data_IF_065912693766
#
_entry.id   IF_065912693766
#
_cell.length_a   1.000
_cell.length_b   1.000
_cell.length_c   1.000
_cell.angle_alpha   90.00
_cell.angle_beta   90.00
_cell.angle_gamma   90.00
#
_symmetry.space_group_name_H-M   'P 1'
#
loop_
_entity.id
_entity.type
_entity.pdbx_description
1 polymer ?
#
# COMPACT_ATOMS: atom_id res chain seq x y z
N UNK A 1 10.49 -27.56 29.25
CA UNK A 1 9.28 -27.58 28.69
C UNK A 1 8.87 -25.73 28.90
N UNK A 2 9.58 -24.88 30.02
CA UNK A 2 9.89 -23.65 29.94
C UNK A 2 10.04 -22.50 28.23
N UNK A 3 10.92 -23.12 27.72
CA UNK A 3 12.18 -22.54 26.87
C UNK A 3 10.89 -22.48 25.07
N UNK A 4 10.08 -23.69 25.48
CA UNK A 4 8.84 -23.62 24.23
C UNK A 4 7.97 -22.71 24.30
N UNK A 5 7.25 -22.57 25.93
CA UNK A 5 6.89 -21.41 25.46
C UNK A 5 6.94 -20.11 25.36
N UNK A 6 8.24 -19.65 25.75
CA UNK A 6 9.04 -18.15 25.55
C UNK A 6 8.76 -18.24 24.63
N UNK A 7 9.65 -19.19 23.35
CA UNK A 7 10.04 -19.39 22.11
C UNK A 7 8.78 -18.93 21.33
N UNK A 8 7.36 -19.55 21.66
CA UNK A 8 6.15 -19.38 20.98
C UNK A 8 5.51 -17.71 21.42
N UNK A 9 5.63 -17.51 22.44
CA UNK A 9 5.53 -16.04 23.04
C UNK A 9 5.99 -14.75 21.99
N UNK A 10 7.54 -15.51 21.72
CA UNK A 10 8.14 -14.02 21.23
C UNK A 10 7.60 -14.25 19.55
N UNK A 11 7.37 -15.40 18.91
CA UNK A 11 6.54 -15.24 17.39
C UNK A 11 6.00 -14.92 17.51
N UNK A 12 4.18 -14.35 18.23
CA UNK A 12 3.29 -14.02 18.46
C UNK A 12 3.65 -12.45 18.30
N UNK A 13 4.58 -11.87 19.19
CA UNK A 13 4.65 -10.65 19.60
C UNK A 13 5.14 -10.27 17.75
N UNK A 14 5.96 -10.48 17.29
CA UNK A 14 6.52 -10.06 15.68
C UNK A 14 5.25 -10.05 14.58
N UNK A 15 4.35 -11.24 14.86
CA UNK A 15 3.09 -10.81 13.91
C UNK A 15 2.12 -10.02 14.36
N UNK A 16 2.42 -9.78 15.25
CA UNK A 16 1.60 -8.32 15.41
C UNK A 16 2.22 -6.76 15.06
N UNK A 17 3.52 -6.54 14.96
CA UNK A 17 4.26 -5.44 14.64
C UNK A 17 4.12 -5.60 13.17
N UNK A 18 3.36 -5.63 12.23
CA UNK A 18 2.76 -4.99 11.15
C UNK A 18 2.57 -3.84 10.89
N UNK A 19 3.75 -3.10 10.60
CA UNK A 19 3.44 -1.45 10.33
C UNK A 19 2.72 -1.28 9.16
N UNK A 20 1.76 -0.47 8.90
CA UNK A 20 0.83 0.05 7.35
C UNK A 20 0.78 1.38 7.77
N UNK A 21 1.41 1.47 6.26
CA UNK A 21 1.10 3.21 5.91
C UNK A 21 0.07 3.00 4.63
N UNK A 22 -0.52 4.51 4.92
CA UNK A 22 -1.49 5.25 3.52
C UNK A 22 -1.46 5.88 3.07
N UNK A 23 -1.09 5.60 1.73
CA UNK A 23 -0.89 6.29 0.90
C UNK A 23 -1.78 7.16 0.26
N UNK A 24 -2.43 8.40 0.35
CA UNK A 24 -3.11 9.39 -0.50
C UNK A 24 -2.69 10.28 -1.51
N UNK A 25 -3.75 10.62 -2.67
CA UNK A 25 -3.01 12.10 -3.80
C UNK A 25 -4.34 11.61 -4.19
N UNK A 26 -4.14 13.09 -5.24
CA UNK A 26 -4.84 13.14 -6.50
C UNK A 26 -4.41 12.67 -8.25
N UNK A 27 -5.33 12.33 -8.83
CA UNK A 27 -5.12 11.64 -10.00
C UNK A 27 -5.18 13.20 -11.25
N UNK A 28 -4.27 14.00 -11.97
CA UNK A 28 -4.76 14.68 -12.42
C UNK A 28 -3.31 14.41 -14.16
N UNK A 29 -4.88 14.98 -15.32
CA UNK A 29 -4.10 14.74 -16.55
C UNK A 29 -3.11 16.00 -16.65
N UNK A 30 -2.35 16.01 -18.00
CA UNK A 30 -1.38 17.01 -18.42
C UNK A 30 -2.36 18.90 -18.34
N UNK A 31 -3.46 18.87 -18.72
CA UNK A 31 -4.19 19.79 -18.71
C UNK A 31 -4.83 19.99 -17.25
N UNK A 32 -4.22 19.25 -15.82
CA UNK A 32 -4.89 19.60 -14.91
C UNK A 32 -6.19 19.28 -14.29
N UNK A 33 -7.17 18.42 -14.94
CA UNK A 33 -8.29 17.84 -15.27
C UNK A 33 -8.04 16.64 -14.16
N UNK A 34 -8.96 16.39 -13.07
CA UNK A 34 -8.95 14.72 -12.83
C UNK A 34 -9.59 14.18 -13.15
N UNK A 35 -8.76 12.99 -13.42
CA UNK A 35 -9.16 11.55 -13.79
C UNK A 35 -10.03 10.72 -12.95
N UNK A 36 -11.01 10.32 -12.86
CA UNK A 36 -11.77 9.58 -12.38
C UNK A 36 -12.09 8.01 -13.04
N UNK A 37 -11.50 7.25 -11.91
CA UNK A 37 -11.63 5.78 -12.42
C UNK A 37 -10.39 5.45 -12.83
N UNK A 38 -9.24 6.30 -12.51
CA UNK A 38 -7.74 5.70 -12.69
C UNK A 38 -7.05 5.04 -12.08
N UNK A 39 -7.03 3.80 -12.30
CA UNK A 39 -6.08 2.46 -11.84
C UNK A 39 -4.84 2.49 -11.06
N UNK A 40 -4.77 2.57 -9.68
CA UNK A 40 -3.37 2.93 -9.06
C UNK A 40 -3.16 1.67 -8.45
N UNK A 41 -2.02 1.20 -8.81
CA UNK A 41 -1.43 0.13 -7.88
C UNK A 41 0.07 0.55 -7.54
N UNK A 42 -0.05 -0.03 -5.50
CA UNK A 42 0.87 0.28 -5.13
C UNK A 42 1.67 -1.24 -4.54
N UNK A 43 2.69 -1.20 -5.54
CA UNK A 43 3.51 -2.73 -5.08
C UNK A 43 4.56 -2.37 -4.74
N UNK A 44 4.92 -3.21 -3.30
CA UNK A 44 5.89 -2.65 -2.18
C UNK A 44 6.95 -3.39 -3.35
N UNK A 45 8.46 -2.81 -3.33
CA UNK A 45 9.60 -3.71 -4.21
C UNK A 45 9.98 -5.21 -3.06
N UNK A 46 10.16 -4.65 -2.27
CA UNK A 46 11.01 -5.69 -1.57
C UNK A 46 10.16 -7.27 -1.28
N UNK A 47 8.92 -6.95 -1.03
CA UNK A 47 8.02 -8.46 -0.39
C UNK A 47 6.94 -8.41 -2.12
N UNK A 48 6.80 -7.96 -3.03
CA UNK A 48 5.94 -8.07 -4.09
C UNK A 48 4.56 -7.56 -3.56
N UNK A 49 4.21 -7.08 -2.45
CA UNK A 49 3.21 -6.86 -2.12
C UNK A 49 2.23 -6.12 -2.82
N UNK A 50 1.15 -5.92 -3.40
CA UNK A 50 0.33 -5.05 -4.68
C UNK A 50 -1.12 -4.81 -3.66
N UNK A 51 -1.47 -3.69 -3.41
CA UNK A 51 -2.56 -3.01 -3.48
C UNK A 51 -2.79 -1.85 -4.61
N UNK A 52 -4.39 -2.13 -4.64
CA UNK A 52 -5.28 -1.74 -6.25
C UNK A 52 -5.68 -1.28 -5.53
N UNK A 53 -6.97 0.59 -5.88
CA UNK A 53 -7.30 1.46 -5.63
C UNK A 53 -7.52 2.08 -6.77
N UNK A 54 -8.63 2.86 -6.55
CA UNK A 54 -9.27 3.72 -8.38
C UNK A 54 -9.43 5.24 -7.88
N UNK A 55 -9.42 6.07 -8.54
CA UNK A 55 -9.22 7.52 -7.94
C UNK A 55 -11.19 7.73 -7.95
N UNK A 56 -11.71 8.34 -6.99
CA UNK A 56 -12.96 8.69 -6.99
C UNK A 56 -13.36 9.73 -8.18
N UNK A 57 -14.66 10.32 -7.78
CA UNK A 57 -15.53 11.86 -8.98
C UNK A 57 -14.19 12.84 -8.49
N UNK A 58 -13.16 13.28 -7.65
CA UNK A 58 -12.58 14.17 -7.09
C UNK A 58 -11.12 14.01 -8.05
N UNK A 59 -10.85 12.78 -8.41
CA UNK A 59 -9.54 12.17 -8.72
C UNK A 59 -8.50 11.48 -7.59
N UNK A 60 -9.22 11.91 -6.53
CA UNK A 60 -8.83 11.23 -5.04
C UNK A 60 -8.69 10.04 -5.11
N UNK A 61 -7.68 9.08 -4.37
CA UNK A 61 -7.46 8.07 -3.99
C UNK A 61 -6.80 8.36 -2.70
N UNK A 62 -7.33 6.87 -1.84
CA UNK A 62 -6.56 6.10 -0.81
C UNK A 62 -6.59 4.54 -0.65
N UNK A 63 -4.79 4.42 -0.90
CA UNK A 63 -4.46 3.33 -1.13
C UNK A 63 -3.73 2.31 0.50
N UNK A 64 -3.80 1.66 0.86
CA UNK A 64 -2.98 1.05 2.35
C UNK A 64 -2.01 0.39 1.60
N UNK A 65 -0.81 0.82 1.73
CA UNK A 65 0.31 0.19 1.81
C UNK A 65 1.14 -0.78 3.18
N UNK A 66 2.05 -2.01 3.26
CA UNK A 66 2.38 -2.48 4.19
C UNK A 66 3.59 -1.43 4.80
N UNK A 67 3.92 -0.54 5.12
CA UNK A 67 5.21 -0.30 6.03
C UNK A 67 5.98 -0.78 6.56
N UNK A 68 6.52 -2.54 6.19
CA UNK A 68 7.30 -2.50 6.69
C UNK A 68 8.88 -2.03 5.98
N UNK A 69 9.43 -1.32 7.09
CA UNK A 69 10.83 -0.63 5.96
C UNK A 69 10.84 0.38 5.43
N UNK A 70 11.82 0.74 5.12
CA UNK A 70 12.23 1.66 3.99
C UNK A 70 12.49 0.88 2.72
N UNK A 71 11.01 0.82 2.40
CA UNK A 71 11.24 -0.38 1.13
C UNK A 71 10.34 1.20 -0.01
N UNK A 72 11.25 0.59 -1.29
CA UNK A 72 11.08 1.43 -2.28
C UNK A 72 9.47 1.26 -2.73
N UNK A 73 8.88 1.85 -3.34
CA UNK A 73 7.39 1.45 -3.87
C UNK A 73 7.17 1.88 -5.08
N UNK A 74 7.04 0.55 -6.02
CA UNK A 74 6.40 1.42 -7.65
C UNK A 74 4.82 1.81 -7.63
N UNK A 75 4.47 2.93 -8.01
CA UNK A 75 2.96 3.21 -8.47
C UNK A 75 2.78 3.33 -9.59
N UNK A 76 2.35 2.52 -9.87
CA UNK A 76 1.53 2.44 -11.28
C UNK A 76 -0.02 2.80 -11.80
N UNK A 77 0.54 4.09 -12.48
CA UNK A 77 -0.98 4.48 -12.54
C UNK A 77 -1.62 3.93 -14.03
N UNK A 78 -2.65 3.50 -14.45
CA UNK A 78 -3.19 3.32 -15.66
C UNK A 78 -4.71 4.13 -15.86
N UNK A 79 -4.98 4.06 -16.90
CA UNK A 79 -5.80 5.01 -17.18
C UNK A 79 -6.85 4.28 -18.90
N UNK A 80 -8.12 4.29 -19.00
CA UNK A 80 -8.42 3.65 -20.29
C UNK A 80 -9.10 4.66 -20.90
N UNK A 81 -8.86 5.50 -21.96
CA UNK A 81 -9.17 5.86 -22.85
C UNK A 81 -10.19 5.50 -24.03
#
# INVERSE_FOLDING_TARGET
>A
MLLRISLFLCAIVTALAQDTATLTGTVTDSSSAVVVGAQITATKVDTNFDSATSSNSEGFYRTTATAGGQGLMNITLSFRF
#
